data_IF_972103614290
#
_entry.id   IF_972103614290
#
_cell.length_a   1.000
_cell.length_b   1.000
_cell.length_c   1.000
_cell.angle_alpha   90.00
_cell.angle_beta   90.00
_cell.angle_gamma   90.00
#
_symmetry.space_group_name_H-M   'P 1'
#
loop_
_entity.id
_entity.type
_entity.pdbx_description
1 polymer ?
#
# COMPACT_ATOMS: atom_id res chain seq x y z
N UNK A 1 1.41 -16.95 -17.06
CA UNK A 1 2.00 -18.09 -16.66
C UNK A 1 2.98 -17.61 -16.09
N UNK A 2 3.73 -16.25 -15.71
CA UNK A 2 4.93 -16.21 -15.28
C UNK A 2 4.69 -15.22 -14.18
N UNK A 3 3.81 -14.69 -13.57
CA UNK A 3 3.51 -14.32 -12.47
C UNK A 3 3.02 -14.96 -11.37
N UNK A 4 2.06 -16.10 -11.03
CA UNK A 4 2.28 -17.29 -10.45
C UNK A 4 3.24 -17.89 -9.39
N UNK A 5 4.27 -18.56 -10.56
CA UNK A 5 5.99 -19.15 -10.33
C UNK A 5 6.57 -17.91 -9.37
N UNK A 6 6.30 -16.76 -9.90
CA UNK A 6 6.86 -15.56 -8.85
C UNK A 6 6.60 -15.49 -7.48
N UNK A 7 5.43 -15.46 -6.82
CA UNK A 7 5.09 -15.13 -5.88
C UNK A 7 5.85 -16.68 -5.06
N UNK A 8 5.41 -17.79 -5.89
CA UNK A 8 5.65 -19.50 -4.74
C UNK A 8 7.48 -19.48 -5.05
N UNK A 9 8.23 -18.41 -5.79
CA UNK A 9 9.08 -18.84 -5.55
C UNK A 9 10.30 -18.06 -5.08
N UNK A 10 9.62 -16.52 -4.74
CA UNK A 10 9.68 -15.74 -3.41
C UNK A 10 9.38 -15.91 -2.33
N UNK A 11 8.14 -16.64 -2.09
CA UNK A 11 7.79 -17.24 -0.95
C UNK A 11 8.85 -18.55 -0.62
N UNK A 12 8.75 -19.79 -1.29
CA UNK A 12 10.04 -20.75 -1.06
C UNK A 12 11.26 -20.38 -0.42
N UNK A 13 11.98 -18.91 -1.21
CA UNK A 13 13.50 -18.75 -0.67
C UNK A 13 13.16 -17.94 0.44
N UNK A 14 12.04 -17.09 0.80
CA UNK A 14 11.87 -16.20 1.96
C UNK A 14 11.84 -16.92 3.12
N UNK A 15 10.87 -18.32 3.27
CA UNK A 15 10.76 -19.30 4.08
C UNK A 15 11.94 -19.98 4.48
N UNK A 16 13.01 -20.17 2.78
CA UNK A 16 13.88 -21.43 3.57
C UNK A 16 15.12 -20.21 4.20
N UNK A 17 15.48 -18.98 4.31
CA UNK A 17 16.20 -18.17 4.58
C UNK A 17 15.67 -17.50 5.87
N UNK A 18 14.01 -16.91 6.20
CA UNK A 18 14.09 -17.03 7.59
C UNK A 18 13.57 -17.29 8.71
N UNK A 19 12.94 -18.99 8.15
CA UNK A 19 12.52 -19.53 8.55
C UNK A 19 13.49 -20.41 9.72
N UNK A 20 14.66 -20.16 10.04
CA UNK A 20 15.34 -20.45 11.02
C UNK A 20 16.41 -19.54 11.73
N UNK A 21 16.05 -18.40 11.62
CA UNK A 21 16.24 -16.34 12.20
C UNK A 21 15.49 -17.08 13.36
N UNK A 22 16.22 -16.26 14.60
CA UNK A 22 15.45 -15.52 16.02
C UNK A 22 14.70 -14.24 15.35
N UNK A 23 13.16 -13.81 16.08
CA UNK A 23 12.90 -12.81 16.14
C UNK A 23 13.78 -11.39 15.41
N UNK A 24 14.61 -11.34 16.53
CA UNK A 24 15.91 -10.25 16.28
C UNK A 24 16.86 -10.30 14.90
N UNK A 25 17.42 -11.68 14.97
CA UNK A 25 17.49 -11.86 13.10
C UNK A 25 16.89 -11.58 12.05
N UNK A 26 15.54 -12.02 12.38
CA UNK A 26 14.36 -11.62 11.27
C UNK A 26 14.51 -10.12 11.28
N UNK A 27 14.60 -9.07 12.71
CA UNK A 27 14.25 -7.93 12.21
C UNK A 27 15.79 -7.19 11.39
N UNK A 28 16.73 -7.78 11.74
CA UNK A 28 18.25 -7.24 11.10
C UNK A 28 18.09 -7.99 9.69
N UNK A 29 17.91 -8.82 9.52
CA UNK A 29 18.04 -9.54 8.30
C UNK A 29 17.50 -9.77 7.25
N UNK A 30 16.09 -9.36 7.76
CA UNK A 30 14.99 -8.79 6.47
C UNK A 30 14.96 -8.47 5.37
N UNK A 31 15.35 -7.09 5.18
CA UNK A 31 15.91 -6.24 4.28
C UNK A 31 17.18 -7.04 3.17
N UNK A 32 17.73 -7.37 4.16
CA UNK A 32 18.92 -8.19 2.53
C UNK A 32 18.51 -9.62 2.54
N UNK A 33 17.63 -9.84 3.34
CA UNK A 33 16.91 -11.19 2.71
C UNK A 33 16.00 -11.30 1.46
N UNK A 34 15.02 -10.22 2.02
CA UNK A 34 14.29 -9.51 0.82
C UNK A 34 14.26 -9.38 -0.44
N UNK A 35 15.58 -8.77 -0.58
CA UNK A 35 16.74 -8.22 -1.71
C UNK A 35 17.02 -8.82 -2.44
N UNK A 36 17.68 -10.24 -1.78
CA UNK A 36 18.03 -11.46 -2.63
C UNK A 36 17.00 -11.86 -3.07
N UNK A 37 16.15 -12.31 -2.21
CA UNK A 37 14.72 -13.47 -2.85
C UNK A 37 13.67 -12.98 -3.69
N UNK A 38 14.04 -11.17 -4.07
CA UNK A 38 12.95 -10.42 -4.98
C UNK A 38 13.49 -10.21 -6.07
N UNK A 39 12.92 -10.79 -7.41
CA UNK A 39 13.25 -10.61 -8.72
C UNK A 39 12.69 -9.16 -8.63
N UNK A 40 13.87 -7.79 -8.87
CA UNK A 40 13.42 -6.34 -9.24
C UNK A 40 12.96 -6.09 -10.79
N UNK A 41 12.39 -7.12 -10.95
CA UNK A 41 11.78 -6.44 -12.14
C UNK A 41 10.41 -6.98 -12.81
N UNK A 42 9.63 -7.80 -12.06
CA UNK A 42 8.65 -8.32 -11.95
C UNK A 42 7.45 -7.59 -12.43
N UNK A 43 7.40 -6.91 -11.89
CA UNK A 43 6.64 -5.38 -11.57
C UNK A 43 6.86 -4.21 -11.96
N UNK A 44 6.21 -3.37 -12.72
CA UNK A 44 6.30 -1.93 -13.07
C UNK A 44 6.09 -1.13 -12.15
N UNK A 45 6.27 -1.52 -11.22
CA UNK A 45 6.11 -0.29 -9.85
C UNK A 45 6.19 1.27 -11.01
N UNK A 46 5.33 2.23 -10.82
CA UNK A 46 5.88 3.46 -10.95
C UNK A 46 5.78 4.29 -9.56
N UNK A 47 7.10 5.23 -9.29
CA UNK A 47 6.55 5.76 -8.07
C UNK A 47 6.12 7.24 -8.13
N UNK A 48 5.42 7.92 -7.48
CA UNK A 48 4.76 8.73 -7.21
C UNK A 48 5.29 9.52 -5.84
N UNK A 49 5.89 10.12 -5.65
CA UNK A 49 5.96 11.01 -5.04
C UNK A 49 5.46 12.41 -4.49
N UNK A 50 4.58 12.07 -3.13
CA UNK A 50 3.81 13.37 -2.92
C UNK A 50 5.00 14.38 -1.43
N UNK A 51 4.68 15.25 -0.84
CA UNK A 51 5.50 16.19 0.07
C UNK A 51 6.19 15.17 1.06
N UNK A 52 5.50 13.76 1.75
CA UNK A 52 6.36 14.00 2.88
C UNK A 52 7.06 11.77 2.57
N UNK A 53 6.32 11.68 1.22
CA UNK A 53 6.45 9.96 1.00
C UNK A 53 6.43 9.84 -0.53
N UNK A 54 7.06 8.28 -0.56
CA UNK A 54 6.86 7.50 -2.13
C UNK A 54 5.65 6.80 -1.76
N UNK A 55 4.96 6.91 -2.60
CA UNK A 55 3.93 5.69 -3.40
C UNK A 55 4.10 4.80 -4.29
N UNK A 56 4.28 3.62 -4.15
CA UNK A 56 4.65 2.93 -5.28
C UNK A 56 3.35 2.61 -6.43
N UNK A 57 2.94 2.94 -7.11
CA UNK A 57 1.52 1.94 -8.35
C UNK A 57 2.30 1.51 -9.02
N UNK A 58 1.79 0.00 -9.02
CA UNK A 58 1.61 -0.51 -10.57
C UNK A 58 0.61 -0.62 -11.23
N UNK A 59 0.49 -0.18 -12.24
CA UNK A 59 -0.56 0.02 -13.52
C UNK A 59 -1.07 -1.30 -14.10
N UNK A 60 -1.96 -1.73 -14.18
CA UNK A 60 -1.92 -2.54 -14.80
C UNK A 60 -2.08 -2.36 -16.09
N UNK A 61 -1.43 -3.49 -17.36
CA UNK A 61 -1.11 -2.98 -18.78
C UNK A 61 -2.50 -2.73 -19.06
N UNK A 62 -2.04 -1.70 -20.23
CA UNK A 62 -3.11 -1.02 -21.02
C UNK A 62 -4.39 -2.08 -21.90
N UNK A 63 -3.90 -3.30 -21.75
CA UNK A 63 -4.80 -4.55 -22.34
C UNK A 63 -6.08 -5.29 -21.69
N UNK A 64 -6.40 -4.84 -20.88
CA UNK A 64 -7.08 -5.49 -19.89
C UNK A 64 -7.81 -4.10 -18.66
N UNK A 65 -9.02 -3.61 -19.35
CA UNK A 65 -9.79 -2.73 -18.73
C UNK A 65 -10.11 -3.51 -17.71
N UNK A 66 -9.71 -3.44 -16.17
CA UNK A 66 -9.85 -4.16 -15.28
C UNK A 66 -11.23 -3.87 -14.58
N UNK A 67 -12.21 -3.34 -15.08
CA UNK A 67 -13.65 -3.32 -14.88
C UNK A 67 -14.39 -4.85 -14.10
N UNK A 68 -14.97 -4.65 -13.02
CA UNK A 68 -14.93 -4.12 -11.49
C UNK A 68 -13.73 -3.90 -11.42
N UNK A 69 -13.16 -2.79 -11.01
CA UNK A 69 -11.87 -2.28 -10.29
C UNK A 69 -12.06 -1.66 -8.86
N UNK A 70 -11.19 -2.05 -7.80
CA UNK A 70 -11.35 -0.98 -6.30
C UNK A 70 -9.79 -0.77 -6.40
N UNK A 71 -10.02 0.04 -5.77
CA UNK A 71 -8.56 1.04 -5.34
C UNK A 71 -8.34 1.43 -3.65
N UNK A 72 -7.90 0.49 -2.92
CA UNK A 72 -7.96 0.92 -1.49
C UNK A 72 -7.05 1.83 -1.46
N UNK A 73 -7.01 2.47 -0.46
CA UNK A 73 -6.11 3.49 0.53
C UNK A 73 -6.20 3.16 1.55
N UNK A 74 -5.20 2.46 2.56
CA UNK A 74 -5.15 2.70 4.12
C UNK A 74 -4.52 3.89 4.65
N UNK A 75 -4.57 4.22 5.44
CA UNK A 75 -3.93 5.82 5.96
C UNK A 75 -3.91 6.47 4.79
N UNK A 76 -4.64 7.66 5.03
CA UNK A 76 -4.88 8.57 3.83
C UNK A 76 -4.29 9.71 3.79
N UNK A 77 -3.60 10.26 5.51
CA UNK A 77 -3.21 10.94 5.55
C UNK A 77 -3.72 12.76 5.14
N UNK A 78 -2.71 13.41 5.14
CA UNK A 78 -3.29 15.25 4.85
C UNK A 78 -2.77 15.27 3.33
N UNK A 79 -2.26 14.07 2.69
CA UNK A 79 -1.30 14.99 1.17
C UNK A 79 -2.07 13.33 0.15
N UNK A 80 -3.68 13.72 -0.53
CA UNK A 80 -3.80 12.62 -1.23
C UNK A 80 -3.38 13.03 -2.99
N UNK A 81 -2.26 13.78 -3.06
CA UNK A 81 -1.93 14.32 -4.66
C UNK A 81 -2.18 12.77 -5.57
N UNK A 82 -1.60 11.91 -4.52
CA UNK A 82 -0.82 10.39 -5.11
C UNK A 82 -2.31 9.94 -5.40
N UNK A 83 -3.41 9.91 -4.88
CA UNK A 83 -4.48 9.32 -5.05
C UNK A 83 -5.66 10.19 -6.17
N UNK A 84 -5.03 11.37 -6.14
CA UNK A 84 -5.92 12.16 -7.42
C UNK A 84 -5.59 11.66 -8.78
N UNK A 85 -4.02 11.27 -8.53
CA UNK A 85 -2.96 11.29 -9.60
C UNK A 85 -3.29 9.90 -10.57
N UNK A 86 -3.60 8.92 -9.54
CA UNK A 86 -3.96 7.66 -10.02
C UNK A 86 -5.55 7.63 -10.59
N UNK A 87 -5.99 7.87 -9.30
CA UNK A 87 -7.96 8.51 -10.11
C UNK A 87 -8.14 9.11 -11.68
N UNK A 88 -6.93 9.94 -12.30
CA UNK A 88 -7.01 10.66 -13.64
C UNK A 88 -6.35 9.40 -14.55
N UNK A 89 -5.69 8.34 -14.00
CA UNK A 89 -5.04 7.57 -14.57
C UNK A 89 -6.23 6.15 -15.37
N UNK A 90 -7.02 5.77 -14.17
CA UNK A 90 -8.03 4.75 -13.79
C UNK A 90 -9.48 5.22 -13.40
N UNK A 91 -10.32 6.17 -14.16
CA UNK A 91 -11.35 6.61 -13.12
C UNK A 91 -12.57 6.07 -13.24
N UNK A 92 -12.66 4.80 -13.52
CA UNK A 92 -13.56 4.04 -13.90
C UNK A 92 -13.49 2.67 -12.72
N UNK A 93 -12.18 2.93 -11.84
CA UNK A 93 -12.24 2.16 -10.55
C UNK A 93 -12.95 3.27 -9.49
N UNK A 94 -13.56 1.86 -8.19
CA UNK A 94 -14.34 2.38 -7.23
C UNK A 94 -12.74 2.77 -6.48
N UNK A 95 -12.53 3.67 -5.75
CA UNK A 95 -11.57 4.36 -5.03
C UNK A 95 -12.52 4.39 -3.43
N UNK A 96 -11.55 3.76 -2.55
CA UNK A 96 -12.09 3.49 -1.11
C UNK A 96 -10.74 4.23 -0.52
N UNK A 97 -11.19 5.02 1.08
CA UNK A 97 -10.03 5.61 1.69
C UNK A 97 -10.91 5.12 3.19
N UNK A 98 -9.27 4.96 3.57
CA UNK A 98 -9.20 4.67 5.36
C UNK A 98 -8.61 5.43 6.09
N UNK A 99 -9.02 6.41 6.96
CA UNK A 99 -8.06 6.79 7.86
C UNK A 99 -9.36 7.11 9.47
N UNK A 100 -7.94 7.05 10.54
CA UNK A 100 -8.85 7.49 12.21
C UNK A 100 -9.00 8.93 11.78
N UNK A 101 -8.27 9.96 11.09
CA UNK A 101 -8.71 11.05 11.51
C UNK A 101 -10.05 11.69 9.90
N UNK A 102 -11.25 11.00 10.62
CA UNK A 102 -11.88 11.44 10.24
C UNK A 102 -12.45 12.73 10.19
N UNK A 103 -12.45 14.23 10.71
CA UNK A 103 -12.60 15.12 10.44
C UNK A 103 -11.29 15.94 9.54
N UNK A 104 -10.38 15.60 9.54
CA UNK A 104 -9.54 16.31 8.60
C UNK A 104 -8.89 15.99 7.28
N UNK A 105 -9.12 14.36 7.31
CA UNK A 105 -8.41 13.79 6.10
C UNK A 105 -10.03 13.23 5.25
N UNK A 106 -11.50 13.19 5.46
CA UNK A 106 -12.25 12.79 4.78
C UNK A 106 -12.61 14.19 4.01
N UNK A 107 -12.32 15.45 4.17
CA UNK A 107 -12.72 16.11 3.04
C UNK A 107 -11.63 16.18 1.87
N UNK A 108 -10.53 16.07 2.49
CA UNK A 108 -9.36 15.45 0.98
C UNK A 108 -9.83 14.36 0.22
N UNK A 109 -10.13 13.05 1.19
CA UNK A 109 -10.75 12.07 0.22
C UNK A 109 -11.73 11.86 -0.34
N UNK A 110 -13.12 12.60 0.05
CA UNK A 110 -14.29 12.63 -0.48
C UNK A 110 -14.41 12.96 -2.22
N UNK A 111 -13.43 13.73 -2.47
CA UNK A 111 -13.44 13.96 -3.89
C UNK A 111 -12.81 13.22 -4.87
N UNK A 112 -12.22 12.32 -4.28
CA UNK A 112 -11.46 11.14 -5.29
C UNK A 112 -12.15 9.89 -5.05
N UNK A 113 -13.01 9.47 -3.81
CA UNK A 113 -14.22 8.14 -3.55
C UNK A 113 -14.56 7.98 -2.19
N UNK A 114 -14.95 7.17 -1.86
CA UNK A 114 -15.56 6.79 -0.62
C UNK A 114 -14.40 6.71 0.52
N UNK A 115 -14.77 7.29 1.42
CA UNK A 115 -14.20 7.69 2.64
C UNK A 115 -14.50 7.04 4.21
N UNK A 116 -13.64 6.24 4.51
CA UNK A 116 -14.08 5.55 6.37
C UNK A 116 -13.02 6.10 6.97
N UNK A 117 -13.88 6.51 7.93
CA UNK A 117 -13.44 6.38 8.98
C UNK A 117 -13.21 5.00 9.94
N UNK A 118 -11.91 4.38 9.81
CA UNK A 118 -11.51 3.18 10.44
C UNK A 118 -9.67 3.12 10.17
N UNK A 119 -9.64 2.60 10.90
CA UNK A 119 -7.87 1.86 10.66
C UNK A 119 -7.24 0.85 10.88
N UNK A 120 -6.03 0.31 10.25
CA UNK A 120 -5.80 -1.26 10.71
C UNK A 120 -5.08 -1.43 11.97
N UNK A 121 -5.86 -2.08 12.90
CA UNK A 121 -4.96 -2.34 14.20
C UNK A 121 -4.68 -3.77 14.43
N UNK A 122 -4.05 -4.35 15.95
CA UNK A 122 -3.85 -5.48 16.41
C UNK A 122 -5.04 -6.29 16.54
N UNK A 123 -5.71 -5.78 16.81
CA UNK A 123 -7.59 -5.90 17.54
C UNK A 123 -8.67 -5.29 16.60
N UNK A 124 -9.63 -6.11 16.51
CA UNK A 124 -10.77 -5.21 16.06
C UNK A 124 -11.56 -4.74 17.26
N UNK A 125 -11.97 -3.52 16.91
CA UNK A 125 -12.82 -2.89 18.19
C UNK A 125 -12.63 -0.75 17.86
N UNK A 126 -13.03 -0.13 18.65
CA UNK A 126 -13.39 1.02 18.77
C UNK A 126 -12.07 1.39 19.74
N UNK A 127 -11.11 1.77 19.43
CA UNK A 127 -9.89 2.29 19.86
C UNK A 127 -9.40 3.65 19.77
N UNK A 128 -8.86 4.76 20.51
CA UNK A 128 -8.30 6.08 20.73
C UNK A 128 -7.16 6.04 19.89
N UNK A 129 -7.17 6.75 18.49
CA UNK A 129 -5.50 6.09 18.10
C UNK A 129 -4.95 7.68 18.44
N UNK A 130 -3.91 7.54 18.79
CA UNK A 130 -3.09 8.76 18.82
C UNK A 130 -2.14 9.08 17.30
N UNK A 131 -1.96 10.66 17.20
CA UNK A 131 -1.81 10.55 15.41
C UNK A 131 -0.82 11.70 15.91
N UNK A 132 0.20 11.57 15.32
CA UNK A 132 1.81 12.51 15.33
C UNK A 132 0.83 13.83 14.56
N UNK A 133 0.90 14.92 15.11
CA UNK A 133 0.70 15.93 14.76
C UNK A 133 1.96 16.61 14.57
N UNK A 134 2.22 17.26 13.02
CA UNK A 134 3.42 18.14 12.85
C UNK A 134 3.77 19.15 13.97
N UNK A 135 4.80 19.02 14.49
CA UNK A 135 5.28 20.01 15.43
C UNK A 135 5.51 20.86 14.52
N UNK A 136 4.62 22.57 14.87
CA UNK A 136 4.95 23.81 14.65
C UNK A 136 6.71 23.99 14.63
#
# INVERSE_FOLDING_TARGET
MYLSTFFDDNLKCLRGKLGNLSDNQIWEMVTPIINQCSIRKVLALKPIHNQDEIKFFWSPKESRRMTPCVVVTLGVGKDVSVESEIKKQIPDCTFIGADPMGDDNRPLYEPIGEFYNFAVGAKSGNDIASVLTDKH
#
